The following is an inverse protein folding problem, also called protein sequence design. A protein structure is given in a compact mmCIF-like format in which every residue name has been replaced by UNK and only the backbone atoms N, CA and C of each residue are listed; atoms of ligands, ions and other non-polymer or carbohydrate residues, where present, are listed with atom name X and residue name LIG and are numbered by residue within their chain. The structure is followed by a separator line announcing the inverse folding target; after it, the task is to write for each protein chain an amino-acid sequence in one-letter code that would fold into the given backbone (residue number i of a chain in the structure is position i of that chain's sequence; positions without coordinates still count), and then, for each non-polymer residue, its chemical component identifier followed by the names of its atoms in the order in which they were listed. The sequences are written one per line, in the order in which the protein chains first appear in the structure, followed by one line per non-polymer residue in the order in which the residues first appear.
data_IF_658350162248
#
_entry.id   IF_658350162248
#
_cell.length_a   1.000
_cell.length_b   1.000
_cell.length_c   1.000
_cell.angle_alpha   90.00
_cell.angle_beta   90.00
_cell.angle_gamma   90.00
#
_symmetry.space_group_name_H-M   'P 1'
#
loop_
_entity.id
_entity.type
_entity.pdbx_description
1 polymer ?
#
# COMPACT_ATOMS: atom_id res chain seq x y z
N UNK A 1 75.86 9.50 -17.33
CA UNK A 1 74.51 9.31 -17.37
C UNK A 1 73.62 8.06 -17.93
N UNK A 2 72.82 7.33 -16.50
CA UNK A 2 72.31 6.34 -17.01
C UNK A 2 71.15 5.99 -16.83
N UNK A 3 69.58 6.58 -16.58
CA UNK A 3 68.65 7.15 -15.88
C UNK A 3 68.13 5.51 -15.79
N UNK A 4 67.58 4.97 -14.45
CA UNK A 4 67.01 4.17 -13.36
C UNK A 4 65.30 4.36 -14.19
N UNK A 5 65.07 3.63 -15.09
CA UNK A 5 63.60 3.95 -15.57
C UNK A 5 62.90 2.68 -14.43
N UNK A 6 62.36 3.48 -13.16
CA UNK A 6 61.50 2.71 -12.34
C UNK A 6 60.42 2.39 -12.74
N UNK A 7 59.92 1.41 -13.20
CA UNK A 7 58.37 1.08 -13.38
C UNK A 7 57.57 1.37 -12.50
N UNK A 8 56.81 2.21 -12.47
CA UNK A 8 56.08 2.52 -11.65
C UNK A 8 54.92 1.67 -11.35
N UNK A 9 54.70 0.15 -11.03
CA UNK A 9 54.00 -0.99 -10.87
C UNK A 9 52.99 -0.37 -10.44
N UNK A 10 51.92 0.06 -10.87
CA UNK A 10 50.46 0.51 -9.87
C UNK A 10 50.00 -1.06 -9.48
N UNK A 11 49.95 -1.59 -8.12
CA UNK A 11 49.28 -2.28 -7.54
C UNK A 11 47.88 -2.31 -8.32
N UNK A 12 47.39 -3.05 -8.94
CA UNK A 12 45.78 -3.18 -8.84
C UNK A 12 44.91 -3.32 -7.99
N UNK A 13 45.87 -3.83 -6.34
CA UNK A 13 45.31 -3.79 -5.25
C UNK A 13 44.61 -2.22 -4.54
N UNK A 14 45.16 -1.37 -5.05
CA UNK A 14 44.92 0.51 -4.78
C UNK A 14 43.81 1.45 -5.80
N UNK A 15 43.30 0.36 -6.71
CA UNK A 15 42.33 0.60 -7.89
C UNK A 15 41.38 0.07 -7.57
N UNK A 16 41.11 -1.31 -6.51
CA UNK A 16 39.43 -1.93 -6.33
C UNK A 16 39.12 -0.63 -5.68
N UNK A 17 38.76 0.52 -6.51
CA UNK A 17 36.82 1.22 -6.46
C UNK A 17 36.70 0.53 -5.03
N UNK A 18 36.49 0.83 -3.90
CA UNK A 18 35.26 0.33 -3.00
C UNK A 18 33.99 0.16 -3.61
N UNK A 19 33.59 -1.05 -4.01
CA UNK A 19 32.18 -0.82 -4.22
C UNK A 19 31.61 -1.60 -3.13
N UNK A 20 30.64 -0.97 -2.32
CA UNK A 20 30.31 -1.34 -1.40
C UNK A 20 29.38 -2.18 -1.85
N UNK A 21 29.39 -3.27 -1.05
CA UNK A 21 28.81 -4.52 -1.50
C UNK A 21 27.43 -4.28 -0.90
N UNK A 22 26.28 -4.11 -1.03
CA UNK A 22 24.93 -3.86 -1.22
C UNK A 22 24.78 -4.88 0.09
N UNK A 23 24.54 -4.63 1.71
CA UNK A 23 24.36 -5.37 2.67
C UNK A 23 22.73 -5.20 2.94
N UNK A 24 21.94 -4.09 2.44
CA UNK A 24 20.53 -4.19 2.70
C UNK A 24 20.39 -2.61 3.92
N UNK A 25 21.02 -2.42 4.14
CA UNK A 25 21.49 -1.20 5.46
C UNK A 25 21.36 -0.01 4.43
N UNK A 26 21.50 -0.27 2.84
CA UNK A 26 20.68 1.57 2.51
C UNK A 26 19.70 1.48 2.33
N UNK A 27 18.83 0.69 2.48
CA UNK A 27 17.30 0.70 2.25
C UNK A 27 16.07 0.97 3.47
N UNK A 28 17.44 1.09 4.34
CA UNK A 28 17.25 1.48 6.19
C UNK A 28 16.83 3.30 5.55
N UNK A 29 15.82 3.66 6.08
CA UNK A 29 15.66 5.32 5.95
C UNK A 29 16.30 5.93 6.75
N UNK A 30 16.88 6.93 6.51
CA UNK A 30 18.29 7.42 7.94
C UNK A 30 16.97 7.51 8.84
N UNK A 31 16.08 7.85 9.11
CA UNK A 31 14.86 8.21 10.11
C UNK A 31 15.07 7.56 11.48
N UNK A 32 15.50 5.93 11.08
CA UNK A 32 15.09 5.01 12.07
C UNK A 32 16.56 4.74 13.01
N UNK A 33 16.18 5.68 13.94
CA UNK A 33 17.18 5.74 15.18
C UNK A 33 17.89 4.48 16.45
N UNK A 34 18.70 4.02 15.80
CA UNK A 34 19.44 2.45 16.63
C UNK A 34 18.37 2.36 17.80
N UNK A 35 17.69 3.36 18.47
CA UNK A 35 17.00 3.34 19.82
C UNK A 35 15.46 2.93 19.97
N UNK A 36 15.22 2.91 18.16
CA UNK A 36 13.88 3.05 18.19
C UNK A 36 13.86 1.38 17.78
N UNK A 37 15.13 0.41 17.22
CA UNK A 37 14.73 -0.86 17.06
C UNK A 37 14.47 -1.74 18.31
N UNK A 38 15.74 -0.97 19.26
CA UNK A 38 14.93 -1.94 21.22
C UNK A 38 13.60 -1.54 20.96
N UNK A 39 12.67 -0.68 20.84
CA UNK A 39 11.67 -0.43 21.25
C UNK A 39 10.47 -1.20 20.18
N UNK A 40 10.73 -0.84 19.49
CA UNK A 40 10.04 -1.85 18.01
C UNK A 40 10.08 -3.28 18.98
N UNK A 41 11.61 -3.91 18.86
CA UNK A 41 11.24 -5.47 19.36
C UNK A 41 10.34 -5.68 20.09
N UNK A 42 10.40 -4.65 21.36
CA UNK A 42 8.70 -4.83 22.16
C UNK A 42 7.51 -4.55 21.79
N UNK A 43 7.37 -4.30 20.55
CA UNK A 43 6.06 -3.99 20.34
C UNK A 43 5.78 -5.18 19.18
N UNK A 44 6.73 -5.82 18.57
CA UNK A 44 7.15 -6.95 17.85
C UNK A 44 6.55 -8.31 18.63
N UNK A 45 6.31 -8.35 19.90
CA UNK A 45 5.42 -9.25 20.64
C UNK A 45 4.38 -9.05 21.33
N UNK A 46 3.48 -7.91 20.37
CA UNK A 46 2.33 -7.38 20.17
C UNK A 46 1.70 -8.30 18.31
N UNK A 47 0.80 -8.89 18.50
CA UNK A 47 0.40 -9.27 17.67
C UNK A 47 -0.21 -8.14 16.85
N UNK A 48 0.62 -8.00 15.61
CA UNK A 48 0.09 -6.86 14.58
C UNK A 48 -1.22 -7.05 14.35
N UNK A 49 -2.29 -5.93 13.55
CA UNK A 49 -3.38 -6.51 13.21
C UNK A 49 -3.51 -6.91 11.49
N UNK A 50 -4.16 -7.70 11.15
CA UNK A 50 -4.04 -7.93 9.90
C UNK A 50 -3.68 -7.09 8.99
N UNK A 51 -3.00 -7.73 7.86
CA UNK A 51 -2.33 -6.34 7.08
C UNK A 51 -1.47 -5.65 7.55
N UNK A 52 -0.24 -5.71 8.26
CA UNK A 52 0.74 -5.34 8.66
C UNK A 52 2.01 -6.49 8.59
N UNK A 53 2.74 -6.10 8.82
CA UNK A 53 3.76 -6.87 8.50
C UNK A 53 5.26 -6.48 9.06
N UNK A 54 6.38 -7.08 9.67
CA UNK A 54 7.46 -6.26 10.20
C UNK A 54 8.68 -7.28 9.34
N UNK A 55 9.50 -6.55 8.80
CA UNK A 55 10.36 -7.31 7.84
C UNK A 55 11.70 -7.54 9.06
N UNK A 56 12.82 -7.90 8.38
CA UNK A 56 13.98 -8.32 9.35
C UNK A 56 14.53 -7.30 10.19
N UNK A 57 14.73 -6.16 9.00
CA UNK A 57 15.03 -4.74 9.97
C UNK A 57 14.42 -4.33 11.17
N UNK A 58 12.92 -4.55 10.85
CA UNK A 58 12.05 -3.91 12.03
C UNK A 58 11.15 -2.83 11.30
N UNK A 59 10.83 -2.65 10.41
CA UNK A 59 10.56 -1.87 9.66
C UNK A 59 8.88 -2.37 9.59
N UNK A 60 7.86 -1.66 9.73
CA UNK A 60 6.44 -1.95 9.58
C UNK A 60 5.90 -1.16 8.34
N UNK A 61 5.91 -3.02 7.65
CA UNK A 61 4.69 -2.28 6.17
C UNK A 61 3.44 -2.72 6.32
N UNK A 62 2.43 -1.99 5.68
CA UNK A 62 1.12 -1.73 5.67
C UNK A 62 0.77 -2.31 3.83
N UNK A 63 -0.32 -3.39 3.83
CA UNK A 63 -0.97 -4.10 2.74
C UNK A 63 -2.18 -4.11 3.59
N UNK A 64 -2.55 -3.79 1.84
CA UNK A 64 -4.47 -4.00 2.14
C UNK A 64 -4.74 -5.38 2.44
N UNK A 65 -5.83 -5.14 3.21
CA UNK A 65 -6.30 -6.63 3.39
C UNK A 65 -7.63 -7.10 2.59
N UNK A 66 -7.96 -8.29 2.20
CA UNK A 66 -9.16 -8.69 1.75
C UNK A 66 -9.82 -8.06 2.38
N UNK A 67 -11.07 -7.68 2.00
CA UNK A 67 -12.52 -7.32 2.77
C UNK A 67 -12.95 -8.76 2.44
N UNK A 68 -13.71 -9.34 4.22
CA UNK A 68 -14.51 -10.13 3.97
C UNK A 68 -16.06 -10.37 2.91
N UNK A 69 -15.51 -11.10 1.82
CA UNK A 69 -16.14 -11.38 1.03
C UNK A 69 -17.96 -12.11 1.78
N UNK A 70 -18.98 -11.13 1.47
CA UNK A 70 -20.33 -11.48 1.48
C UNK A 70 -21.11 -12.50 0.35
N UNK A 71 -21.48 -13.12 0.68
CA UNK A 71 -22.53 -13.75 -0.44
C UNK A 71 -23.96 -12.60 -0.73
N UNK A 72 -24.38 -12.40 -1.98
CA UNK A 72 -25.96 -11.56 -1.90
C UNK A 72 -27.16 -12.54 -1.86
N UNK A 73 -27.80 -12.10 -0.90
CA UNK A 73 -28.94 -12.96 -0.46
C UNK A 73 -29.90 -12.16 -1.16
N UNK A 74 -30.99 -12.81 -1.73
CA UNK A 74 -32.09 -12.83 -2.20
C UNK A 74 -33.24 -11.50 -1.57
N UNK A 75 -33.68 -10.20 -1.81
CA UNK A 75 -34.40 -9.70 -0.87
C UNK A 75 -35.92 -10.41 -0.32
N UNK A 76 -36.29 -10.05 0.79
CA UNK A 76 -37.35 -10.79 1.74
C UNK A 76 -37.94 -10.48 0.78
N UNK A 77 -39.58 -10.91 1.21
CA UNK A 77 -40.79 -10.03 0.71
C UNK A 77 -41.13 -8.68 1.26
N UNK A 78 -40.53 -8.28 2.29
CA UNK A 78 -40.64 -6.82 2.94
C UNK A 78 -40.32 -6.28 1.97
N UNK A 79 -39.07 -6.64 1.68
CA UNK A 79 -38.12 -5.89 1.09
C UNK A 79 -38.73 -5.61 -0.45
N UNK A 80 -39.19 -6.90 -1.39
CA UNK A 80 -39.38 -6.95 -2.24
C UNK A 80 -40.91 -5.61 -2.09
N UNK A 81 -41.58 -5.78 -1.69
CA UNK A 81 -42.56 -4.57 -1.71
C UNK A 81 -42.34 -3.19 -1.34
N UNK A 82 -41.54 -2.97 -0.59
CA UNK A 82 -40.69 -1.79 -0.88
C UNK A 82 -40.48 -1.30 -1.99
N UNK A 83 -39.30 -2.16 -2.60
CA UNK A 83 -38.73 -1.83 -3.96
C UNK A 83 -39.95 -1.57 -5.08
N UNK A 84 -41.03 -2.61 -4.74
CA UNK A 84 -42.33 -2.43 -5.79
C UNK A 84 -43.03 -0.65 -5.57
N UNK A 85 -43.19 -0.49 -4.26
CA UNK A 85 -43.20 1.01 -3.51
C UNK A 85 -42.46 2.15 -4.44
N UNK A 86 -41.17 1.80 -3.61
CA UNK A 86 -40.38 3.21 -4.59
C UNK A 86 -40.21 3.13 -5.86
N UNK A 87 -40.35 1.89 -6.50
CA UNK A 87 -40.51 1.61 -8.27
C UNK A 87 -41.47 2.52 -8.53
N UNK A 88 -42.94 2.28 -8.27
CA UNK A 88 -44.36 3.14 -8.56
C UNK A 88 -43.71 4.81 -8.45
N UNK A 89 -43.69 4.69 -7.30
CA UNK A 89 -43.14 6.37 -6.73
C UNK A 89 -42.31 7.42 -7.39
N UNK A 90 -41.08 6.32 -8.17
CA UNK A 90 -40.13 6.70 -9.15
C UNK A 90 -41.08 7.36 -10.73
N UNK A 91 -41.57 6.05 -10.97
CA UNK A 91 -42.01 5.95 -12.07
C UNK A 91 -43.23 7.41 -12.40
N UNK A 92 -44.05 7.32 -11.31
CA UNK A 92 -45.39 8.54 -10.85
C UNK A 92 -44.56 10.08 -11.28
N UNK A 93 -43.70 9.74 -10.52
CA UNK A 93 -42.20 11.69 -10.56
C UNK A 93 -42.54 11.88 -11.67
N UNK A 94 -41.58 10.80 -12.61
CA UNK A 94 -40.95 10.94 -14.17
C UNK A 94 -41.96 11.27 -15.00
N UNK A 95 -43.60 10.83 -14.96
CA UNK A 95 -44.26 10.76 -15.78
C UNK A 95 -44.79 11.77 -15.70
N UNK A 96 -45.35 12.56 -14.09
CA UNK A 96 -45.83 13.80 -14.07
C UNK A 96 -44.66 14.97 -14.28
N UNK A 97 -43.54 15.04 -14.58
CA UNK A 97 -42.85 16.10 -14.77
C UNK A 97 -42.71 15.64 -16.50
N UNK A 98 -42.69 14.92 -16.74
CA UNK A 98 -43.02 14.85 -18.54
C UNK A 98 -44.16 15.53 -18.91
N UNK A 99 -45.21 15.14 -18.29
CA UNK A 99 -46.26 16.14 -18.78
C UNK A 99 -46.25 16.93 -18.30
N UNK A 100 -45.82 18.00 -17.11
CA UNK A 100 -45.67 19.16 -16.99
C UNK A 100 -44.79 19.90 -17.78
N UNK A 101 -43.63 19.11 -18.04
CA UNK A 101 -43.16 19.83 -19.23
C UNK A 101 -43.73 19.80 -20.64
N UNK A 102 -44.17 18.95 -21.31
CA UNK A 102 -45.35 19.51 -22.09
C UNK A 102 -46.37 19.84 -22.24
N UNK A 103 -47.07 20.31 -21.19
CA UNK A 103 -48.05 21.14 -20.93
C UNK A 103 -48.22 22.82 -20.94
N UNK A 104 -46.64 22.97 -20.93
CA UNK A 104 -46.03 24.38 -20.65
C UNK A 104 -45.08 25.16 -21.51
N UNK A 105 -44.37 23.92 -22.44
CA UNK A 105 -44.15 23.99 -23.67
C UNK A 105 -45.01 24.51 -25.10
#
# INVERSE_FOLDING_TARGET
MNKQNKLNTITLKDKVVAHHISDGSELIPAEIQANTRKKISTYLNKSLENGYTVDDEGIINNYATEPNIYLAYYPSPEQQKRYIFLGVASLFLVVTTLLTANAVS
#
